data_IF_381988942750
#
_entry.id   IF_381988942750
#
_cell.length_a   1.000
_cell.length_b   1.000
_cell.length_c   1.000
_cell.angle_alpha   90.00
_cell.angle_beta   90.00
_cell.angle_gamma   90.00
#
_symmetry.space_group_name_H-M   'P 1'
#
loop_
_entity.id
_entity.type
_entity.pdbx_description
1 polymer ?
#
# COMPACT_ATOMS: atom_id res chain seq x y z
N UNK A 1 0.00 -26.78 -8.75
CA UNK A 1 -1.62 -26.36 -7.70
C UNK A 1 -1.02 -24.98 -7.72
N UNK A 2 -1.96 -23.74 -7.88
CA UNK A 2 -1.85 -22.89 -7.52
C UNK A 2 -1.42 -22.51 -6.20
N UNK A 3 -0.48 -21.40 -5.83
CA UNK A 3 -0.31 -21.25 -4.63
C UNK A 3 -1.58 -20.09 -4.11
N UNK A 4 -1.97 -20.30 -2.81
CA UNK A 4 -2.69 -19.40 -2.29
C UNK A 4 -2.78 -17.74 -2.76
N UNK A 5 -1.23 -17.17 -2.51
CA UNK A 5 -0.68 -15.83 -2.80
C UNK A 5 -1.56 -15.59 -4.38
N UNK A 6 -1.07 -16.52 -5.12
CA UNK A 6 -1.33 -16.32 -6.61
C UNK A 6 -2.92 -16.60 -6.83
N UNK A 7 -4.10 -16.96 -6.01
CA UNK A 7 -5.04 -17.15 -6.18
C UNK A 7 -6.00 -15.47 -5.73
N UNK A 8 -5.19 -15.00 -4.74
CA UNK A 8 -6.11 -14.03 -4.12
C UNK A 8 -5.13 -13.14 -4.55
N UNK A 9 -4.08 -12.46 -5.61
CA UNK A 9 -4.12 -11.61 -6.87
C UNK A 9 -4.90 -11.88 -8.04
N UNK A 10 -5.01 -12.80 -8.33
CA UNK A 10 -6.19 -12.81 -9.44
C UNK A 10 -7.08 -12.81 -8.89
N UNK A 11 -7.87 -12.95 -7.45
CA UNK A 11 -9.06 -12.56 -6.80
C UNK A 11 -9.40 -11.39 -6.89
N UNK A 12 -8.18 -10.35 -6.35
CA UNK A 12 -8.26 -8.76 -6.80
C UNK A 12 -8.16 -8.31 -7.78
N UNK A 13 -7.44 -9.04 -8.71
CA UNK A 13 -7.20 -8.13 -10.14
C UNK A 13 -8.87 -8.59 -10.60
N UNK A 14 -9.53 -9.45 -10.35
CA UNK A 14 -10.74 -10.56 -10.80
C UNK A 14 -11.83 -9.76 -10.39
N UNK A 15 -11.71 -8.83 -9.22
CA UNK A 15 -12.70 -8.46 -8.48
C UNK A 15 -12.34 -6.67 -9.18
N UNK A 16 -11.65 -6.06 -9.34
CA UNK A 16 -11.08 -4.94 -9.50
C UNK A 16 -12.03 -4.44 -11.23
N UNK A 17 -11.37 -5.68 -11.94
CA UNK A 17 -11.93 -5.63 -13.04
C UNK A 17 -13.46 -5.59 -13.14
N UNK A 18 -14.34 -6.91 -12.35
CA UNK A 18 -15.34 -7.18 -12.42
C UNK A 18 -16.57 -5.41 -11.59
N UNK A 19 -15.50 -4.93 -10.68
CA UNK A 19 -16.03 -3.60 -10.24
C UNK A 19 -16.05 -2.55 -11.23
N UNK A 20 -14.91 -2.36 -12.23
CA UNK A 20 -14.79 -1.60 -12.91
C UNK A 20 -15.44 -1.62 -14.05
N UNK A 21 -16.06 -3.00 -14.86
CA UNK A 21 -16.90 -3.38 -15.94
C UNK A 21 -18.18 -2.87 -15.26
N UNK A 22 -18.74 -3.29 -14.28
CA UNK A 22 -20.10 -3.27 -13.42
C UNK A 22 -20.31 -1.84 -13.17
N UNK A 23 -19.27 -1.36 -12.65
CA UNK A 23 -19.60 0.24 -12.51
C UNK A 23 -20.48 1.21 -14.42
N UNK A 24 -19.40 0.56 -15.03
CA UNK A 24 -19.21 1.13 -16.39
C UNK A 24 -20.82 0.74 -17.10
N UNK A 25 -20.77 -0.49 -16.57
CA UNK A 25 -22.14 -0.92 -17.77
C UNK A 25 -23.61 -0.55 -16.80
N UNK A 26 -23.61 -0.43 -14.88
CA UNK A 26 -24.56 0.82 -14.46
C UNK A 26 -24.70 1.84 -15.11
N UNK A 27 -23.73 2.61 -14.80
CA UNK A 27 -23.68 4.42 -15.45
C UNK A 27 -24.05 4.50 -16.98
N UNK A 28 -23.77 3.15 -17.62
CA UNK A 28 -24.44 3.46 -19.52
C UNK A 28 -26.11 2.77 -19.37
N UNK A 29 -26.48 1.89 -18.08
CA UNK A 29 -27.89 1.47 -18.26
C UNK A 29 -28.68 2.74 -17.75
N UNK A 30 -28.23 3.33 -16.92
CA UNK A 30 -29.03 4.43 -15.79
C UNK A 30 -28.63 5.38 -16.79
N UNK A 31 -27.63 6.07 -17.96
CA UNK A 31 -27.61 7.20 -18.67
C UNK A 31 -26.80 7.90 -17.65
N UNK A 32 -25.94 7.64 -16.60
CA UNK A 32 -25.42 8.30 -15.50
C UNK A 32 -23.70 8.67 -15.97
N UNK A 33 -23.94 10.21 -15.57
CA UNK A 33 -21.90 10.66 -16.59
C UNK A 33 -21.49 9.55 -15.89
N UNK A 34 -20.76 8.74 -16.54
CA UNK A 34 -19.44 7.75 -16.25
C UNK A 34 -18.45 8.70 -15.43
N UNK A 35 -18.06 7.82 -14.67
CA UNK A 35 -17.23 7.71 -13.88
C UNK A 35 -15.97 9.16 -13.64
N UNK A 36 -15.73 9.97 -13.24
CA UNK A 36 -14.56 10.63 -14.24
C UNK A 36 -13.71 11.33 -13.00
N UNK A 37 -13.91 10.85 -11.93
CA UNK A 37 -13.16 11.01 -10.37
C UNK A 37 -11.93 10.60 -10.37
N UNK A 38 -10.49 10.84 -10.67
CA UNK A 38 -9.49 10.18 -10.61
C UNK A 38 -8.92 9.69 -9.09
N UNK A 39 -9.75 10.37 -8.18
CA UNK A 39 -9.38 10.05 -7.07
C UNK A 39 -10.18 8.27 -6.78
N UNK A 40 -11.67 8.42 -6.98
CA UNK A 40 -12.44 6.92 -7.71
C UNK A 40 -11.43 6.27 -7.95
N UNK A 41 -10.61 6.39 -9.27
CA UNK A 41 -9.93 5.72 -10.04
C UNK A 41 -8.70 4.65 -9.21
N UNK A 42 -8.35 5.71 -8.49
CA UNK A 42 -6.72 5.33 -7.52
C UNK A 42 -7.35 5.04 -6.70
N UNK A 43 -8.81 4.97 -5.60
CA UNK A 43 -8.62 4.15 -4.62
C UNK A 43 -9.47 2.30 -4.99
N UNK A 44 -10.13 2.38 -6.43
CA UNK A 44 -10.36 1.09 -6.62
C UNK A 44 -9.18 0.65 -7.54
N UNK A 45 -8.48 1.22 -7.90
CA UNK A 45 -6.93 0.23 -8.61
C UNK A 45 -5.85 -0.04 -7.46
N UNK A 46 -5.43 0.74 -6.46
CA UNK A 46 -4.40 0.98 -5.43
C UNK A 46 -5.34 0.24 -3.94
N UNK A 47 -6.14 1.41 -3.65
CA UNK A 47 -6.98 0.52 -2.68
C UNK A 47 -7.63 -0.99 -2.72
N UNK A 48 -8.26 -1.55 -3.50
CA UNK A 48 -8.64 -2.54 -3.95
C UNK A 48 -7.92 -3.74 -4.45
N UNK A 49 -6.95 -2.81 -5.61
CA UNK A 49 -6.43 -4.28 -6.37
C UNK A 49 -5.52 -4.27 -5.43
N UNK A 50 -4.40 -3.77 -5.25
CA UNK A 50 -2.88 -3.78 -4.33
C UNK A 50 -3.01 -3.79 -2.82
N UNK A 51 -3.36 -2.53 -1.97
CA UNK A 51 -3.20 -2.57 -1.02
C UNK A 51 -3.85 -3.73 -0.29
N UNK A 52 -5.74 -3.66 -0.61
CA UNK A 52 -7.09 -4.55 0.08
C UNK A 52 -5.78 -6.50 0.40
N UNK A 53 -5.82 -6.86 -0.70
CA UNK A 53 -5.16 -8.22 -0.84
C UNK A 53 -3.50 -8.04 -0.30
N UNK A 54 -2.80 -6.88 -0.47
CA UNK A 54 -1.55 -7.06 0.14
C UNK A 54 -1.75 -7.18 1.45
N UNK A 55 -2.82 -6.39 2.22
CA UNK A 55 -2.75 -6.36 3.62
C UNK A 55 -3.43 -7.64 4.11
N UNK A 56 -4.14 -8.15 3.27
CA UNK A 56 -5.00 -9.35 3.90
C UNK A 56 -4.32 -10.60 4.09
N UNK A 57 -2.81 -10.35 2.86
CA UNK A 57 -1.90 -11.88 2.81
C UNK A 57 -0.80 -11.35 3.98
N UNK A 58 -0.52 -10.10 4.48
CA UNK A 58 0.37 -9.63 5.13
C UNK A 58 -0.50 -9.90 6.61
N UNK A 59 -1.80 -10.35 6.96
CA UNK A 59 -2.08 -10.72 8.09
C UNK A 59 -2.61 -12.19 8.19
N UNK A 60 -3.01 -12.76 6.74
CA UNK A 60 -3.16 -14.38 6.82
C UNK A 60 -2.06 -15.32 6.45
N UNK A 61 -1.08 -15.01 5.95
CA UNK A 61 0.06 -15.67 5.54
C UNK A 61 1.75 -15.86 5.83
N UNK A 62 1.99 -16.30 6.33
CA UNK A 62 2.76 -16.23 7.16
C UNK A 62 4.14 -17.10 6.38
N UNK A 63 4.32 -17.68 5.11
CA UNK A 63 5.15 -18.27 4.28
C UNK A 63 5.84 -16.73 3.81
N UNK A 64 5.78 -15.75 3.80
CA UNK A 64 6.66 -14.10 3.31
C UNK A 64 6.30 -13.05 4.39
N UNK A 65 7.78 -12.64 4.44
CA UNK A 65 7.76 -11.50 5.86
C UNK A 65 6.71 -10.47 4.94
N UNK A 66 5.62 -10.20 5.89
CA UNK A 66 4.89 -8.94 5.91
C UNK A 66 5.36 -7.63 5.63
N UNK A 67 6.77 -7.44 6.25
CA UNK A 67 7.39 -6.05 5.43
C UNK A 67 7.62 -6.07 4.00
N UNK A 68 7.94 -6.99 3.48
CA UNK A 68 8.03 -7.05 1.85
C UNK A 68 6.76 -6.89 1.50
N UNK A 69 5.93 -7.02 1.41
CA UNK A 69 4.32 -7.08 1.16
C UNK A 69 3.84 -5.38 1.40
N UNK A 70 4.02 -5.12 2.75
CA UNK A 70 3.67 -4.11 3.04
C UNK A 70 4.70 -2.34 2.01
N UNK A 71 6.09 -2.83 2.04
CA UNK A 71 6.75 -2.07 0.97
C UNK A 71 6.75 -1.60 -0.75
N UNK A 72 6.06 -3.34 -1.27
CA UNK A 72 4.98 -3.27 -2.63
C UNK A 72 3.88 -2.30 -2.84
N UNK A 73 3.22 -2.29 -1.57
CA UNK A 73 1.99 -1.00 -0.76
C UNK A 73 2.10 0.18 -1.25
N UNK A 74 3.13 0.30 -0.55
CA UNK A 74 4.08 1.75 -0.33
C UNK A 74 4.44 2.29 -1.60
N UNK A 75 5.17 1.29 -2.38
CA UNK A 75 5.46 2.03 -3.73
C UNK A 75 4.98 1.68 -4.63
N UNK A 76 3.67 0.87 -5.13
CA UNK A 76 2.38 1.36 -5.96
C UNK A 76 1.56 2.52 -5.75
N UNK A 77 1.25 2.66 -4.27
CA UNK A 77 0.61 3.42 -4.21
C UNK A 77 1.67 5.32 -4.58
N UNK A 78 2.81 5.03 -4.33
CA UNK A 78 3.27 6.23 -4.89
C UNK A 78 2.83 6.38 -6.25
N UNK A 79 3.43 5.12 -6.92
CA UNK A 79 3.70 5.50 -8.41
C UNK A 79 2.38 6.08 -9.09
N UNK A 80 1.01 5.10 -8.30
CA UNK A 80 -0.27 5.11 -8.60
C UNK A 80 -0.79 6.86 -8.88
N UNK A 81 -0.26 7.58 -7.17
CA UNK A 81 -0.16 8.83 -6.68
C UNK A 81 0.11 9.73 -7.81
N UNK A 82 1.32 9.76 -8.39
CA UNK A 82 1.79 10.47 -9.41
C UNK A 82 1.16 10.39 -11.01
N UNK A 83 0.51 8.91 -11.15
CA UNK A 83 -0.24 8.76 -12.31
C UNK A 83 -1.69 9.52 -12.02
N UNK A 84 -2.21 9.66 -10.64
CA UNK A 84 -3.72 9.80 -10.48
C UNK A 84 -3.41 11.31 -10.21
N UNK A 85 -2.13 12.15 -9.41
CA UNK A 85 -2.72 13.48 -9.37
C UNK A 85 -2.97 14.45 -10.71
N UNK A 86 -2.05 14.18 -11.54
CA UNK A 86 -2.14 15.07 -13.05
C UNK A 86 -3.53 15.22 -13.60
N UNK A 87 -4.52 14.42 -12.88
CA UNK A 87 -5.62 14.36 -13.61
C UNK A 87 -6.91 15.09 -12.74
N UNK A 88 -6.18 15.18 -11.15
CA UNK A 88 -6.90 15.72 -10.14
C UNK A 88 -6.80 17.29 -10.38
N UNK A 89 -8.11 17.30 -9.50
CA UNK A 89 -8.07 19.47 -9.16
C UNK A 89 -8.40 19.12 -7.34
N UNK A 90 -8.02 20.17 -7.13
CA UNK A 90 -8.74 20.85 -5.65
C UNK A 90 -9.01 19.64 -4.99
N UNK A 91 -9.98 19.08 -4.08
CA UNK A 91 -9.54 18.40 -3.09
C UNK A 91 -9.53 17.04 -3.22
N UNK A 92 -9.68 16.71 -4.46
CA UNK A 92 -8.90 14.79 -5.07
C UNK A 92 -7.58 14.79 -5.12
N UNK A 93 -7.12 16.16 -5.63
CA UNK A 93 -5.70 16.35 -5.48
C UNK A 93 -4.88 16.29 -4.42
N UNK A 94 -5.41 17.25 -3.24
CA UNK A 94 -5.34 16.87 -1.72
C UNK A 94 -5.62 15.35 -1.31
N UNK A 95 -6.42 15.10 -1.72
CA UNK A 95 -6.93 13.65 -1.23
C UNK A 95 -5.89 12.62 -1.37
N UNK A 96 -5.82 12.34 -2.59
CA UNK A 96 -4.43 11.46 -3.60
C UNK A 96 -3.57 11.66 -2.94
N UNK A 97 -2.61 12.95 -2.51
CA UNK A 97 -1.17 12.90 -2.77
C UNK A 97 -1.51 12.95 -0.85
N UNK A 98 -2.16 13.21 0.23
CA UNK A 98 -2.53 12.73 1.49
C UNK A 98 -2.61 11.65 1.69
N UNK A 99 -3.42 10.76 1.07
CA UNK A 99 -3.16 9.44 1.30
C UNK A 99 -2.07 8.78 0.42
N UNK A 100 -1.57 9.23 -0.47
CA UNK A 100 0.10 8.77 -0.44
C UNK A 100 1.24 9.09 0.38
N UNK A 101 1.09 10.12 0.87
CA UNK A 101 1.68 10.70 2.19
C UNK A 101 1.71 9.72 2.86
N UNK A 102 0.81 9.57 3.60
CA UNK A 102 0.12 8.91 4.63
C UNK A 102 0.34 7.41 4.88
N UNK A 103 0.58 7.17 3.91
CA UNK A 103 1.17 5.29 3.29
C UNK A 103 2.36 6.04 3.50
N UNK A 104 3.29 6.36 3.15
CA UNK A 104 5.13 6.60 3.16
C UNK A 104 5.28 6.72 4.63
N UNK A 105 4.49 7.64 5.66
CA UNK A 105 4.56 8.10 6.80
C UNK A 105 4.56 6.69 7.60
N UNK A 106 3.10 6.25 7.35
CA UNK A 106 2.39 4.76 7.92
C UNK A 106 3.49 4.11 7.93
N UNK A 107 4.22 4.04 6.96
CA UNK A 107 5.51 2.60 6.64
C UNK A 107 6.72 2.88 7.54
N UNK A 108 7.16 4.34 7.53
CA UNK A 108 8.25 4.48 8.08
C UNK A 108 7.95 4.41 9.82
N UNK A 109 6.74 5.02 9.92
CA UNK A 109 6.44 5.11 11.32
C UNK A 109 6.34 3.22 11.91
N UNK A 110 6.02 2.49 10.95
CA UNK A 110 6.05 0.85 11.18
C UNK A 110 7.34 0.56 11.50
N UNK A 111 8.26 0.64 10.59
CA UNK A 111 9.52 -0.30 10.43
C UNK A 111 10.29 0.50 11.44
N UNK A 112 10.08 1.83 12.36
CA UNK A 112 10.55 2.16 13.19
C UNK A 112 10.54 1.89 14.29
N UNK A 113 9.27 1.73 14.46
CA UNK A 113 8.41 0.79 15.48
C UNK A 113 9.17 -0.68 16.25
N UNK A 114 9.11 -1.59 14.39
CA UNK A 114 9.47 -2.83 14.48
C UNK A 114 10.85 -2.39 14.47
N UNK A 115 11.70 -2.15 14.55
CA UNK A 115 13.33 -1.46 14.69
C UNK A 115 13.16 -1.50 16.62
N UNK A 116 12.47 -0.51 16.65
CA UNK A 116 12.84 -0.07 18.11
C UNK A 116 12.42 -1.38 19.01
N UNK A 117 11.59 -2.04 18.81
CA UNK A 117 11.20 -3.79 19.50
C UNK A 117 12.42 -4.38 19.68
N UNK A 118 13.09 -4.64 18.71
CA UNK A 118 13.65 -5.43 18.10
C UNK A 118 15.36 -5.18 18.66
N UNK A 119 15.33 -3.90 19.03
CA UNK A 119 16.61 -3.45 19.66
C UNK A 119 16.05 -3.09 21.50
N UNK A 120 15.15 -3.34 21.77
CA UNK A 120 14.79 -3.53 23.07
C UNK A 120 15.19 -4.76 23.30
N UNK A 121 14.64 -5.77 22.97
CA UNK A 121 14.53 -7.13 22.77
C UNK A 121 16.10 -8.05 23.01
N UNK A 122 17.01 -6.69 21.83
CA UNK A 122 18.63 -7.38 22.33
C UNK A 122 19.16 -6.29 22.30
N UNK A 123 19.89 -6.15 23.06
CA UNK A 123 20.62 -4.97 23.41
C UNK A 123 22.20 -4.78 22.74
N UNK A 124 22.42 -6.23 22.66
CA UNK A 124 23.83 -6.82 22.17
C UNK A 124 23.94 -6.55 20.47
N UNK A 125 22.98 -5.97 19.54
CA UNK A 125 22.88 -5.40 18.12
C UNK A 125 23.16 -3.60 18.21
N UNK A 126 23.19 -3.16 19.19
CA UNK A 126 23.79 -1.84 19.11
C UNK A 126 25.11 -1.92 18.79
N UNK A 127 25.32 -0.63 17.79
CA UNK A 127 26.81 -0.76 17.55
C UNK A 127 27.56 -0.36 18.53
N UNK A 128 28.20 -1.20 19.07
CA UNK A 128 29.31 -0.75 20.00
C UNK A 128 29.99 0.43 20.05
N UNK A 129 29.44 1.53 20.39
CA UNK A 129 29.97 3.15 20.74
C UNK A 129 31.04 2.94 22.39
N UNK A 130 31.62 2.04 22.63
CA UNK A 130 32.39 1.76 23.27
C UNK A 130 34.28 2.40 22.48
N UNK A 131 33.80 3.34 21.75
CA UNK A 131 34.97 4.23 21.70
C UNK A 131 35.42 5.15 22.75
N UNK A 132 36.11 3.95 24.02
CA UNK A 132 36.07 4.54 25.40
C UNK A 132 37.56 5.27 24.86
N UNK A 133 37.58 6.33 25.43
CA UNK A 133 38.85 7.51 25.61
C UNK A 133 39.35 6.36 26.64
N UNK A 134 41.10 5.87 26.03
CA UNK A 134 42.29 6.05 26.74
C UNK A 134 42.65 5.03 27.19
N UNK A 135 43.31 4.19 26.21
CA UNK A 135 44.74 3.72 26.87
C UNK A 135 46.04 4.40 26.14
N UNK A 136 46.63 5.06 27.39
CA UNK A 136 48.21 5.92 27.22
C UNK A 136 49.31 4.77 26.82
#
# INVERSE_FOLDING_TARGET
MISRESRVLLGSMALVAVVILGLDLVTDALGLPRWSSPLFGFLVIVGLGVAAPQLYLARTDDDRSPLTRLRIVVFLTVVFGFLFVGAAQGLEQLAIVGLTALTVVGWFGYEFLVAFRAAREDPSRLPDVDGGPGSP
#
